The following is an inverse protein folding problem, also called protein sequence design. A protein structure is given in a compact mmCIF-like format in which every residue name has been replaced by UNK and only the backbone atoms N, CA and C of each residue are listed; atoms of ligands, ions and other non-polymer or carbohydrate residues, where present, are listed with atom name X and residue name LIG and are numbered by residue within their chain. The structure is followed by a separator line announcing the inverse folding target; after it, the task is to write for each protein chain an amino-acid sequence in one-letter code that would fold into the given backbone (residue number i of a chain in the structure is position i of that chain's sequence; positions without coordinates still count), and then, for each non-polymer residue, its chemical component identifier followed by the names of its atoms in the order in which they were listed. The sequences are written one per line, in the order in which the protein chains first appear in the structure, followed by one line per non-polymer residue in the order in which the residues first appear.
data_IF_730694367486
#
_entry.id   IF_730694367486
#
_cell.length_a   1.000
_cell.length_b   1.000
_cell.length_c   1.000
_cell.angle_alpha   90.00
_cell.angle_beta   90.00
_cell.angle_gamma   90.00
#
_symmetry.space_group_name_H-M   'P 1'
#
loop_
_entity.id
_entity.type
_entity.pdbx_description
1 polymer ?
#
# COMPACT_ATOMS: atom_id res chain seq x y z
N UNK A 1 7.46 -3.59 -6.29
CA UNK A 1 6.44 -3.76 -5.12
C UNK A 1 5.09 -3.19 -5.08
N UNK A 2 4.87 -2.67 -5.69
CA UNK A 2 2.90 -2.18 -6.24
C UNK A 2 2.67 -3.15 -7.57
N UNK A 3 1.26 -3.35 -7.28
CA UNK A 3 1.16 -3.96 -8.55
C UNK A 3 0.83 -3.34 -10.16
N UNK A 4 0.41 -1.75 -10.11
CA UNK A 4 0.94 -0.86 -10.79
C UNK A 4 1.69 -0.84 -11.59
N UNK A 5 3.50 -0.94 -10.58
CA UNK A 5 4.57 -1.04 -11.68
C UNK A 5 5.10 -1.82 -12.32
N UNK A 6 4.20 -3.18 -12.18
CA UNK A 6 4.27 -3.89 -13.45
C UNK A 6 3.31 -3.56 -14.65
N UNK A 7 2.30 -2.61 -14.57
CA UNK A 7 1.89 -2.10 -16.11
C UNK A 7 2.33 -0.98 -16.20
N UNK A 8 3.62 -0.40 -15.77
CA UNK A 8 4.39 1.26 -16.28
C UNK A 8 3.72 2.31 -15.60
N UNK A 9 2.93 1.71 -14.94
CA UNK A 9 1.43 3.06 -14.41
C UNK A 9 2.06 3.97 -13.20
N UNK A 10 2.64 4.88 -13.15
CA UNK A 10 2.57 6.03 -12.55
C UNK A 10 1.55 6.93 -11.94
N UNK A 11 0.65 6.69 -10.70
CA UNK A 11 -0.41 7.35 -10.47
C UNK A 11 -0.50 8.75 -9.80
N UNK A 12 -1.44 9.57 -10.22
CA UNK A 12 -1.81 10.64 -9.59
C UNK A 12 -1.94 10.79 -8.08
N UNK A 13 -2.75 9.53 -7.73
CA UNK A 13 -3.65 8.82 -6.42
C UNK A 13 -3.31 7.95 -6.62
N UNK A 14 -2.97 7.28 -5.50
CA UNK A 14 -3.25 5.47 -5.12
C UNK A 14 -3.64 5.40 -3.49
N UNK A 15 -4.36 4.29 -3.02
CA UNK A 15 -4.41 3.73 -1.69
C UNK A 15 -4.05 2.59 -1.14
N UNK A 16 -3.63 2.19 -0.32
CA UNK A 16 -2.99 1.03 0.64
C UNK A 16 -3.45 0.98 1.43
N UNK A 17 -4.00 -0.30 2.46
CA UNK A 17 -4.50 -0.53 3.04
C UNK A 17 -4.01 -1.85 3.89
N UNK A 18 -5.27 -3.06 4.06
CA UNK A 18 -5.08 -4.55 4.33
C UNK A 18 -3.71 -4.98 4.63
N UNK A 19 -2.91 -5.79 4.16
CA UNK A 19 -1.47 -6.26 4.98
C UNK A 19 -0.47 -4.69 4.91
N UNK A 20 -0.76 -3.49 4.68
CA UNK A 20 -0.22 -2.35 5.26
C UNK A 20 0.17 -2.47 7.15
N UNK A 21 -0.74 -2.69 7.61
CA UNK A 21 -1.12 -2.77 8.69
C UNK A 21 -0.33 -4.49 9.58
N UNK A 22 0.49 -4.98 8.81
CA UNK A 22 0.98 -5.98 8.78
C UNK A 22 0.22 -7.32 9.76
N UNK A 23 -1.58 -6.89 9.26
CA UNK A 23 -2.11 -7.93 10.50
C UNK A 23 -2.32 -7.65 11.93
N UNK A 24 -1.49 -6.61 12.14
CA UNK A 24 -1.55 -6.16 13.51
C UNK A 24 -2.66 -5.02 14.05
N UNK A 25 -2.47 -4.15 13.04
CA UNK A 25 -3.05 -2.72 13.07
C UNK A 25 -3.97 -2.28 12.10
N UNK A 26 -5.05 -1.76 12.08
CA UNK A 26 -5.72 -1.00 10.91
C UNK A 26 -5.37 0.15 10.67
N UNK A 27 -4.89 0.38 9.63
CA UNK A 27 -4.45 1.14 8.87
C UNK A 27 -4.63 1.02 7.22
N UNK A 28 -5.38 2.97 6.79
CA UNK A 28 -4.86 3.20 5.49
C UNK A 28 -4.48 4.02 5.14
N UNK A 29 -3.78 4.39 3.94
CA UNK A 29 -3.06 5.54 3.62
C UNK A 29 -3.00 5.71 2.00
N UNK A 30 -3.30 7.37 1.81
CA UNK A 30 -3.78 7.77 0.58
C UNK A 30 -2.72 8.36 0.20
N UNK A 31 -2.02 8.03 -1.11
CA UNK A 31 -0.59 9.08 -1.55
C UNK A 31 -0.94 9.52 -2.91
N UNK A 32 -0.24 10.85 -2.81
CA UNK A 32 -0.98 11.66 -3.95
C UNK A 32 0.38 12.79 -4.32
N UNK A 33 0.62 12.83 -5.48
CA UNK A 33 1.36 13.87 -5.78
C UNK A 33 0.79 15.48 -5.31
N UNK A 34 2.39 16.01 -4.98
CA UNK A 34 2.29 17.34 -3.63
C UNK A 34 1.60 18.34 -4.33
N UNK A 35 1.67 18.39 -5.85
CA UNK A 35 0.66 19.40 -6.35
C UNK A 35 -0.51 18.96 -6.89
N UNK A 36 -1.43 18.04 -6.50
CA UNK A 36 -2.64 17.52 -6.29
C UNK A 36 -3.09 17.74 -5.17
N UNK A 37 -2.02 17.26 -4.30
CA UNK A 37 -2.69 17.57 -2.91
C UNK A 37 -2.92 18.94 -2.40
N UNK A 38 -1.72 19.63 -2.81
CA UNK A 38 -1.68 21.20 -2.62
C UNK A 38 -3.01 22.32 -2.89
N UNK A 39 -2.98 21.47 -4.25
CA UNK A 39 -4.40 22.14 -4.62
C UNK A 39 -5.87 21.93 -3.50
N UNK A 40 -5.98 20.80 -3.34
CA UNK A 40 -6.98 20.23 -2.73
C UNK A 40 -6.81 20.79 -1.70
N UNK A 41 -5.77 20.35 -0.63
CA UNK A 41 -5.68 20.83 1.01
C UNK A 41 -4.84 22.04 1.15
N UNK A 42 -4.03 22.62 0.25
CA UNK A 42 -3.02 23.40 1.22
C UNK A 42 -3.06 24.89 1.38
N UNK A 43 -4.68 24.91 1.36
CA UNK A 43 -4.66 26.42 2.44
C UNK A 43 -5.26 26.43 3.49
N UNK A 44 -5.14 27.53 4.46
CA UNK A 44 -5.50 27.34 5.66
C UNK A 44 -7.05 26.65 5.52
N UNK A 45 -7.91 27.08 5.01
CA UNK A 45 -9.34 27.25 4.73
C UNK A 45 -10.12 25.60 4.53
N UNK A 46 -8.82 25.08 3.52
CA UNK A 46 -9.16 23.75 2.95
C UNK A 46 -8.14 22.31 4.03
N UNK A 47 -7.42 23.03 4.65
CA UNK A 47 -6.22 22.23 5.33
C UNK A 47 -6.69 20.95 6.32
N UNK A 48 -7.99 21.19 7.09
CA UNK A 48 -8.74 20.80 7.93
C UNK A 48 -10.10 19.97 7.47
N UNK A 49 -10.10 20.34 5.85
CA UNK A 49 -11.93 19.68 5.53
C UNK A 49 -11.85 17.93 5.43
N UNK A 50 -10.91 17.50 5.30
CA UNK A 50 -10.99 16.06 5.75
C UNK A 50 -10.51 15.45 7.13
N UNK A 51 -9.70 16.25 7.96
CA UNK A 51 -9.17 16.34 9.45
C UNK A 51 -7.90 15.18 8.86
N UNK A 52 -7.05 15.18 10.23
CA UNK A 52 -6.87 14.01 10.20
C UNK A 52 -7.91 13.08 11.19
N UNK A 53 -8.73 11.52 10.61
CA UNK A 53 -9.49 10.82 11.20
C UNK A 53 -8.71 10.47 12.50
N UNK A 54 -9.95 10.39 13.30
CA UNK A 54 -9.53 10.55 14.77
C UNK A 54 -8.37 9.43 15.14
N UNK A 55 -8.87 8.36 14.13
CA UNK A 55 -7.47 7.14 14.18
C UNK A 55 -6.24 7.74 13.27
N UNK A 56 -6.34 8.11 12.43
CA UNK A 56 -5.29 8.66 11.67
C UNK A 56 -4.12 8.98 12.04
N UNK A 57 -3.00 8.45 11.59
CA UNK A 57 -1.25 8.46 12.39
C UNK A 57 -1.37 8.24 14.00
N UNK A 58 -2.26 7.15 13.97
CA UNK A 58 -1.42 6.82 15.55
C UNK A 58 -0.72 5.90 15.28
N UNK A 59 0.97 6.18 16.32
CA UNK A 59 2.24 5.57 16.05
C UNK A 59 2.42 4.22 16.08
N UNK A 60 1.41 3.65 16.98
CA UNK A 60 1.52 2.01 17.15
C UNK A 60 0.74 1.81 15.40
N UNK A 61 -0.16 1.98 14.88
CA UNK A 61 -0.54 1.57 13.39
C UNK A 61 0.81 1.89 12.59
N UNK A 62 1.37 3.21 12.72
CA UNK A 62 2.63 3.69 11.23
C UNK A 62 3.96 2.48 12.46
N UNK A 63 4.42 1.92 13.10
CA UNK A 63 5.37 1.44 13.42
C UNK A 63 5.11 0.14 13.15
N UNK A 64 4.01 -0.93 13.14
CA UNK A 64 3.55 -2.06 12.93
C UNK A 64 3.88 -1.84 11.15
N UNK A 65 3.01 -0.80 10.29
CA UNK A 65 3.40 -0.81 8.79
C UNK A 65 4.26 -0.83 8.88
N UNK A 66 5.60 0.47 9.21
CA UNK A 66 6.95 0.07 8.94
C UNK A 66 7.58 -1.54 8.90
N UNK A 67 7.56 -1.73 10.22
CA UNK A 67 7.39 -3.58 10.39
C UNK A 67 7.34 -4.30 9.39
N UNK A 68 6.00 -4.57 9.06
CA UNK A 68 5.58 -5.30 7.63
C UNK A 68 6.22 -5.05 6.66
N UNK A 69 6.66 -3.68 6.55
CA UNK A 69 7.12 -3.47 4.95
C UNK A 69 8.81 -3.96 5.24
N UNK A 70 9.93 -3.94 6.58
CA UNK A 70 11.07 -4.20 6.88
C UNK A 70 10.86 -5.66 6.69
N UNK A 71 9.83 -6.53 7.10
CA UNK A 71 9.66 -8.09 7.14
C UNK A 71 9.45 -9.08 5.40
N UNK A 72 8.63 -7.69 4.50
CA UNK A 72 8.42 -8.03 3.24
C UNK A 72 9.41 -8.03 2.58
N UNK A 73 10.86 -6.91 2.51
CA UNK A 73 11.76 -6.85 2.07
C UNK A 73 12.94 -8.20 3.19
N UNK A 74 13.25 -8.15 3.95
CA UNK A 74 14.03 -8.89 4.71
C UNK A 74 13.80 -10.26 4.48
N UNK A 75 12.68 -10.87 4.24
CA UNK A 75 12.10 -12.29 3.91
C UNK A 75 12.40 -12.60 2.40
N UNK A 76 12.75 -11.65 1.85
CA UNK A 76 12.53 -11.57 0.17
C UNK A 76 10.89 -11.63 -0.59
N UNK A 77 9.85 -11.52 0.69
CA UNK A 77 8.55 -12.04 0.04
C UNK A 77 7.92 -11.58 -1.97
N UNK A 78 8.50 -10.33 -1.30
CA UNK A 78 7.92 -9.96 -2.95
C UNK A 78 8.64 -10.94 -4.19
N UNK A 79 9.87 -11.25 -4.08
CA UNK A 79 10.26 -12.38 -5.04
C UNK A 79 10.08 -13.66 -4.92
N UNK A 80 9.64 -14.08 -3.78
CA UNK A 80 9.43 -14.81 -3.62
C UNK A 80 7.84 -15.82 -3.68
N UNK A 81 6.99 -14.29 -4.07
CA UNK A 81 5.53 -14.15 -4.46
C UNK A 81 5.30 -14.64 -5.90
N UNK A 82 6.85 -13.93 -6.95
CA UNK A 82 6.76 -13.78 -7.96
C UNK A 82 6.84 -15.50 -8.69
N UNK A 83 8.03 -15.91 -8.02
CA UNK A 83 8.59 -17.77 -8.22
C UNK A 83 6.90 -18.53 -8.08
N UNK A 84 6.47 -18.42 -6.74
CA UNK A 84 5.43 -19.34 -6.17
C UNK A 84 4.44 -19.20 -7.03
N UNK A 85 3.51 -17.59 -7.26
CA UNK A 85 2.51 -17.45 -8.38
C UNK A 85 2.88 -18.36 -9.64
N UNK A 86 3.92 -18.00 -9.95
CA UNK A 86 4.09 -18.34 -11.60
C UNK A 86 4.05 -19.81 -11.37
N UNK A 87 4.63 -20.64 -10.30
CA UNK A 87 4.51 -22.56 -10.08
C UNK A 87 3.34 -22.24 -9.53
N UNK A 88 2.01 -21.75 -8.82
CA UNK A 88 0.59 -22.00 -8.82
C UNK A 88 -0.39 -21.90 -10.29
N UNK A 89 -0.04 -20.58 -10.56
CA UNK A 89 -0.98 -20.44 -12.17
C UNK A 89 -0.14 -22.18 -12.81
N UNK A 90 0.85 -22.26 -13.34
CA UNK A 90 0.99 -23.31 -14.04
C UNK A 90 0.01 -24.48 -14.21
N UNK A 91 0.39 -24.59 -12.01
CA UNK A 91 -0.44 -25.84 -11.94
C UNK A 91 -1.81 -25.70 -11.95
N UNK A 92 -2.10 -25.06 -11.61
CA UNK A 92 -3.89 -24.62 -12.01
C UNK A 92 -4.27 -24.62 -13.44
N UNK A 93 -3.54 -24.30 -14.40
CA UNK A 93 -3.64 -24.00 -15.99
C UNK A 93 -3.56 -26.02 -16.43
N UNK A 94 -2.81 -26.70 -15.81
CA UNK A 94 -2.74 -28.22 -16.07
C UNK A 94 -3.59 -28.78 -15.51
N UNK A 95 -4.33 -28.28 -14.25
CA UNK A 95 -5.76 -28.85 -14.65
C UNK A 95 -6.73 -28.84 -14.64
N UNK A 96 -6.83 -27.31 -15.94
CA UNK A 96 -7.97 -27.15 -16.56
C UNK A 96 -8.09 -27.97 -17.31
N UNK A 97 -7.55 -28.38 -18.06
CA UNK A 97 -6.78 -29.62 -18.96
C UNK A 97 -7.25 -30.62 -19.09
#
# INVERSE_FOLDING_TARGET
FYAFEHYGVVPDVTALAKSLGAGKAAVGAMIARREIYMKAYGTPKTAMIHAMATFGGMGEACATAIEGINVLYDEGLIDNAAVTGDYLLQRLQALRE
#
